data_IF_778634083955
#
_entry.id   IF_778634083955
#
_cell.length_a   1.000
_cell.length_b   1.000
_cell.length_c   1.000
_cell.angle_alpha   90.00
_cell.angle_beta   90.00
_cell.angle_gamma   90.00
#
_symmetry.space_group_name_H-M   'P 1'
#
loop_
_entity.id
_entity.type
_entity.pdbx_description
1 polymer ?
#
# COMPACT_ATOMS: atom_id res chain seq x y z
N UNK A 1 -3.06 14.52 -12.48
CA UNK A 1 -1.82 13.55 -11.69
C UNK A 1 -0.69 14.53 -11.61
N UNK A 2 -0.05 15.40 -12.53
CA UNK A 2 1.04 16.07 -12.68
C UNK A 2 1.29 17.29 -11.60
N UNK A 3 0.22 17.65 -10.94
CA UNK A 3 0.15 18.67 -10.35
C UNK A 3 0.58 17.82 -8.93
N UNK A 4 0.55 16.22 -8.68
CA UNK A 4 0.73 15.73 -7.11
C UNK A 4 1.87 15.24 -7.22
N UNK A 5 2.47 14.40 -8.70
CA UNK A 5 3.37 13.52 -8.82
C UNK A 5 4.94 14.15 -7.88
N UNK A 6 4.96 15.52 -7.56
CA UNK A 6 6.06 16.57 -7.04
C UNK A 6 5.57 16.07 -5.07
N UNK A 7 4.34 15.93 -4.81
CA UNK A 7 4.27 15.27 -3.67
C UNK A 7 4.66 14.31 -3.50
N UNK A 8 4.51 12.72 -3.99
CA UNK A 8 5.29 12.03 -4.06
C UNK A 8 6.30 11.35 -3.13
N UNK A 9 7.39 11.84 -3.51
CA UNK A 9 8.71 11.87 -2.54
C UNK A 9 8.43 12.29 -0.92
N UNK A 10 8.20 12.95 -1.10
CA UNK A 10 8.02 13.86 0.61
C UNK A 10 6.77 12.87 1.18
N UNK A 11 5.78 12.06 0.28
CA UNK A 11 4.58 11.64 1.62
C UNK A 11 5.68 9.79 1.61
N UNK A 12 6.61 9.50 0.72
CA UNK A 12 7.16 8.17 0.64
C UNK A 12 7.39 8.31 2.27
N UNK A 13 7.28 6.66 3.16
CA UNK A 13 7.78 6.33 4.07
C UNK A 13 8.76 5.55 4.11
N UNK A 14 9.49 5.07 5.36
CA UNK A 14 10.39 3.43 5.70
C UNK A 14 11.18 3.27 4.16
N UNK A 15 10.49 2.23 3.88
CA UNK A 15 11.37 1.43 2.60
C UNK A 15 11.44 1.98 1.50
N UNK A 16 9.97 2.88 1.02
CA UNK A 16 9.42 3.22 -0.52
C UNK A 16 10.92 4.45 -0.62
N UNK A 17 10.59 5.07 0.77
CA UNK A 17 11.47 6.65 0.92
C UNK A 17 12.83 6.28 0.67
N UNK A 18 13.63 5.36 1.15
CA UNK A 18 14.59 4.41 1.02
C UNK A 18 15.18 4.27 -0.23
N UNK A 19 14.03 3.05 -0.49
CA UNK A 19 14.07 2.95 -2.11
C UNK A 19 14.24 4.19 -2.87
N UNK A 20 13.24 5.42 -2.98
CA UNK A 20 13.64 6.07 -3.94
C UNK A 20 14.77 6.69 -3.46
N UNK A 21 15.40 7.08 -2.16
CA UNK A 21 16.78 7.82 -2.19
C UNK A 21 17.98 6.96 -2.84
N UNK A 22 17.98 5.87 -2.93
CA UNK A 22 19.14 4.79 -3.21
C UNK A 22 18.90 4.94 -4.58
N UNK A 23 17.70 4.91 -5.41
CA UNK A 23 17.73 4.99 -6.90
C UNK A 23 17.74 5.98 -7.54
N UNK A 24 17.39 6.88 -6.79
CA UNK A 24 17.65 8.28 -7.01
C UNK A 24 19.28 8.98 -7.46
N UNK A 25 19.53 8.33 -6.44
CA UNK A 25 21.35 8.44 -6.36
C UNK A 25 22.17 7.58 -7.16
N UNK A 26 21.84 6.12 -7.30
CA UNK A 26 21.77 5.45 -8.42
C UNK A 26 21.90 6.31 -10.15
N UNK A 27 21.02 6.73 -10.04
CA UNK A 27 20.35 7.66 -11.29
C UNK A 27 21.66 8.76 -11.44
N UNK A 28 21.82 9.62 -10.59
CA UNK A 28 22.97 10.88 -10.55
C UNK A 28 24.07 10.27 -10.36
N UNK A 29 24.19 9.23 -10.06
CA UNK A 29 26.14 8.63 -10.35
C UNK A 29 26.53 8.02 -11.86
N UNK A 30 25.03 7.72 -12.41
CA UNK A 30 25.09 7.28 -13.62
C UNK A 30 24.93 8.70 -14.71
N UNK A 31 24.68 10.04 -14.30
CA UNK A 31 25.06 11.38 -15.04
C UNK A 31 23.88 11.73 -15.31
N UNK A 32 22.81 11.06 -14.61
CA UNK A 32 21.48 11.98 -14.76
C UNK A 32 21.50 13.16 -14.40
N UNK A 33 20.15 14.10 -15.02
CA UNK A 33 20.21 14.93 -14.26
C UNK A 33 19.37 15.39 -12.68
N UNK A 34 19.34 15.63 -11.97
CA UNK A 34 19.33 16.14 -10.68
C UNK A 34 17.48 15.70 -10.86
N UNK A 35 16.87 16.48 -11.72
CA UNK A 35 15.08 16.83 -11.64
C UNK A 35 14.58 15.22 -12.80
N UNK A 36 15.45 14.61 -13.44
CA UNK A 36 15.07 13.20 -13.92
C UNK A 36 15.30 11.93 -12.69
N UNK A 37 16.63 12.34 -12.21
CA UNK A 37 16.68 11.42 -11.80
C UNK A 37 15.75 11.30 -10.53
N UNK A 38 14.92 12.49 -9.15
CA UNK A 38 14.09 12.25 -8.93
C UNK A 38 12.80 12.07 -9.34
N UNK A 39 12.47 12.13 -10.50
CA UNK A 39 11.18 11.92 -11.21
C UNK A 39 11.36 10.15 -11.42
N UNK A 40 12.22 10.11 -12.23
CA UNK A 40 12.49 8.18 -12.67
C UNK A 40 12.87 7.77 -11.16
N UNK A 41 12.85 7.96 -10.38
CA UNK A 41 12.84 7.21 -8.99
C UNK A 41 11.39 7.09 -8.52
N UNK A 42 10.80 8.08 -8.36
CA UNK A 42 9.47 8.08 -8.28
C UNK A 42 7.80 7.32 -8.93
N UNK A 43 8.49 6.77 -10.38
CA UNK A 43 7.56 6.66 -11.13
C UNK A 43 7.06 5.48 -10.93
N UNK A 44 7.51 4.17 -9.97
CA UNK A 44 6.84 3.17 -9.79
C UNK A 44 5.72 3.53 -8.50
N UNK A 45 5.87 4.68 -7.60
CA UNK A 45 5.04 5.57 -6.72
C UNK A 45 4.03 6.05 -7.14
N UNK A 46 4.34 6.55 -8.77
CA UNK A 46 2.89 7.20 -9.47
C UNK A 46 1.25 6.65 -9.71
N UNK A 47 1.47 5.33 -9.42
CA UNK A 47 0.52 4.47 -9.84
C UNK A 47 -0.63 4.68 -8.31
N UNK A 48 0.29 4.67 -7.36
CA UNK A 48 -0.67 4.57 -6.11
C UNK A 48 -1.07 6.33 -6.07
N UNK A 49 -1.20 7.18 -7.03
CA UNK A 49 -1.84 8.20 -7.02
C UNK A 49 -3.30 7.94 -7.84
N UNK A 50 -3.44 7.00 -8.90
CA UNK A 50 -4.45 7.07 -9.30
C UNK A 50 -5.48 6.43 -8.04
N UNK A 51 -5.01 5.40 -7.17
CA UNK A 51 -5.93 4.97 -6.09
C UNK A 51 -6.26 6.39 -4.58
N UNK A 52 -5.17 6.94 -4.80
CA UNK A 52 -5.77 7.97 -3.21
C UNK A 52 -6.46 8.81 -4.38
N UNK A 53 -6.47 9.32 -5.92
CA UNK A 53 -7.44 10.22 -6.02
C UNK A 53 -8.79 9.75 -6.07
N UNK A 54 -8.71 8.39 -6.76
CA UNK A 54 -10.18 7.88 -6.83
C UNK A 54 -10.92 7.45 -5.48
N UNK A 55 -9.96 7.40 -4.61
CA UNK A 55 -10.46 7.10 -3.05
C UNK A 55 -10.85 8.50 -2.01
N UNK A 56 -9.92 9.67 -2.30
CA UNK A 56 -10.63 11.05 -1.79
C UNK A 56 -11.47 11.37 -3.16
N UNK A 57 -12.17 11.50 -4.13
CA UNK A 57 -13.31 11.59 -5.02
C UNK A 57 -14.38 11.31 -4.62
N UNK A 58 -14.24 9.70 -3.84
CA UNK A 58 -15.46 8.89 -3.36
C UNK A 58 -15.47 8.94 -1.93
N UNK A 59 -13.89 9.39 -1.33
CA UNK A 59 -14.66 9.20 0.37
C UNK A 59 -15.61 11.21 0.55
N UNK A 60 -15.49 11.89 -0.43
CA UNK A 60 -14.97 13.62 -0.07
C UNK A 60 -13.84 14.09 0.85
N UNK A 61 -12.83 13.29 1.10
CA UNK A 61 -12.09 13.55 1.51
C UNK A 61 -10.83 14.04 1.01
N UNK A 62 -9.87 15.50 1.17
CA UNK A 62 -9.28 16.01 0.81
C UNK A 62 -8.17 15.14 0.49
N UNK A 63 -7.75 15.07 -0.46
CA UNK A 63 -6.39 14.91 -1.34
C UNK A 63 -5.19 14.90 -0.68
N UNK A 64 -4.69 15.72 0.39
CA UNK A 64 -3.48 16.23 0.84
C UNK A 64 -4.14 15.52 2.25
N UNK A 65 -5.08 15.02 2.75
CA UNK A 65 -5.23 14.02 4.08
C UNK A 65 -5.06 12.80 3.60
N UNK A 66 -5.47 11.91 2.59
CA UNK A 66 -5.72 10.66 1.44
C UNK A 66 -4.45 10.22 1.59
N UNK A 67 -3.62 11.27 0.67
CA UNK A 67 -2.14 10.81 0.47
C UNK A 67 -1.14 10.62 1.64
N UNK A 68 -0.80 11.02 2.47
CA UNK A 68 -0.62 10.83 3.90
C UNK A 68 -0.91 9.20 4.46
N UNK A 69 -2.13 9.17 4.43
CA UNK A 69 -2.76 8.07 5.02
C UNK A 69 -2.31 6.75 4.12
N UNK A 70 -2.22 7.01 2.55
CA UNK A 70 -2.26 5.55 2.19
C UNK A 70 -0.60 5.10 2.31
N UNK A 71 0.59 6.18 2.36
CA UNK A 71 1.63 5.25 2.45
C UNK A 71 2.32 5.18 3.63
N UNK A 72 1.16 5.88 4.70
CA UNK A 72 1.42 5.35 6.17
C UNK A 72 0.96 3.53 6.18
N UNK A 73 -0.02 3.12 5.61
CA UNK A 73 -0.82 2.44 5.34
C UNK A 73 0.08 1.40 4.70
N UNK A 74 0.85 1.64 3.41
CA UNK A 74 1.79 0.89 2.79
C UNK A 74 2.81 0.55 3.64
N UNK A 75 3.45 1.69 4.14
CA UNK A 75 4.82 1.01 5.49
C UNK A 75 3.90 0.37 6.37
N UNK A 76 3.17 0.31 6.96
CA UNK A 76 2.58 -0.35 7.99
C UNK A 76 2.04 -1.88 7.97
N UNK A 77 2.16 -2.22 6.26
CA UNK A 77 1.51 -3.41 5.94
C UNK A 77 2.65 -4.11 5.17
N UNK A 78 4.23 -3.33 4.95
CA UNK A 78 5.09 -3.66 3.58
C UNK A 78 4.94 -4.00 2.63
N UNK A 79 3.71 -3.25 2.29
CA UNK A 79 3.34 -3.59 0.70
C UNK A 79 4.33 -3.07 -0.10
N UNK A 80 5.64 -2.27 -0.04
CA UNK A 80 6.46 -2.07 -1.11
C UNK A 80 7.63 -2.79 -1.15
N UNK A 81 7.71 -3.96 0.13
CA UNK A 81 8.46 -4.70 0.27
C UNK A 81 7.90 -6.27 -0.61
N UNK A 82 6.35 -5.98 -0.34
CA UNK A 82 5.88 -7.38 -1.34
C UNK A 82 5.83 -6.97 -2.78
N UNK A 83 5.86 -5.43 -3.32
CA UNK A 83 6.20 -5.44 -4.72
C UNK A 83 7.37 -5.26 -5.44
N UNK A 84 8.59 -5.30 -4.36
CA UNK A 84 10.07 -5.83 -4.67
C UNK A 84 10.05 -7.20 -5.23
N UNK A 85 9.41 -8.10 -4.25
CA UNK A 85 9.33 -9.33 -4.29
C UNK A 85 8.68 -9.55 -5.42
N UNK A 86 7.47 -9.24 -5.69
CA UNK A 86 6.54 -9.31 -6.99
C UNK A 86 7.74 -9.10 -8.12
N UNK A 87 8.15 -7.97 -8.27
CA UNK A 87 9.25 -7.32 -8.98
C UNK A 87 9.88 -8.10 -9.28
N UNK A 88 10.86 -9.35 -8.29
CA UNK A 88 11.87 -10.02 -8.45
C UNK A 88 11.23 -11.37 -8.88
N UNK A 89 10.09 -11.46 -8.83
CA UNK A 89 9.51 -13.08 -9.57
C UNK A 89 10.05 -13.25 -10.79
N UNK A 90 10.67 -14.60 -11.48
CA UNK A 90 11.36 -15.11 -12.36
C UNK A 90 10.48 -14.47 -13.60
N UNK A 91 10.75 -14.11 -14.83
CA UNK A 91 10.49 -13.20 -16.03
C UNK A 91 9.30 -14.47 -16.86
N UNK A 92 10.53 -16.10 -16.89
CA UNK A 92 9.19 -16.94 -16.69
C UNK A 92 8.64 -16.89 -18.10
N UNK A 93 7.68 -17.65 -18.66
CA UNK A 93 6.41 -17.60 -19.62
C UNK A 93 5.82 -16.54 -19.95
N UNK A 94 5.11 -16.58 -20.76
CA UNK A 94 3.60 -15.51 -20.80
C UNK A 94 3.16 -15.61 -19.51
N UNK A 95 2.22 -16.97 -18.84
CA UNK A 95 1.70 -17.00 -17.91
C UNK A 95 1.94 -16.95 -16.25
N UNK A 96 3.52 -16.73 -16.79
CA UNK A 96 4.40 -15.73 -15.90
C UNK A 96 4.43 -14.72 -15.23
N UNK A 97 4.34 -14.07 -17.10
CA UNK A 97 4.11 -12.43 -16.74
C UNK A 97 3.01 -12.25 -16.30
N UNK A 98 1.91 -12.78 -17.14
CA UNK A 98 -0.02 -12.15 -16.45
C UNK A 98 0.16 -12.80 -14.97
N UNK A 99 1.12 -13.54 -14.37
CA UNK A 99 0.16 -14.18 -12.71
C UNK A 99 1.16 -12.81 -12.01
N UNK A 100 2.35 -12.59 -12.53
CA UNK A 100 3.15 -10.94 -11.91
C UNK A 100 2.39 -9.69 -11.95
N UNK A 101 1.67 -9.85 -13.03
CA UNK A 101 0.76 -8.68 -13.40
C UNK A 101 -0.74 -8.72 -12.71
N UNK A 102 -0.89 -9.16 -12.51
CA UNK A 102 -2.07 -9.64 -10.86
C UNK A 102 -1.48 -9.70 -10.13
N UNK A 103 -0.91 -9.96 -9.28
CA UNK A 103 -0.50 -9.88 -8.14
C UNK A 103 -0.17 -8.45 -7.97
N UNK A 104 0.70 -7.67 -8.73
CA UNK A 104 0.84 -6.27 -8.27
C UNK A 104 -0.62 -5.90 -8.80
N UNK A 105 -1.66 -5.97 -9.32
CA UNK A 105 -2.44 -4.82 -9.51
C UNK A 105 -3.54 -5.54 -8.15
N UNK A 106 -3.56 -6.68 -7.78
CA UNK A 106 -4.11 -7.24 -6.92
C UNK A 106 -3.85 -6.25 -5.19
N UNK A 107 -2.43 -6.23 -5.05
CA UNK A 107 -1.38 -5.62 -3.92
C UNK A 107 -2.16 -3.89 -4.45
N UNK A 108 -2.19 -3.54 -5.27
CA UNK A 108 -2.84 -1.98 -5.20
C UNK A 108 -4.21 -2.24 -4.50
N UNK A 109 -5.28 -2.65 -5.69
CA UNK A 109 -6.24 -2.64 -5.06
C UNK A 109 -6.51 -3.12 -3.54
N UNK A 110 -5.91 -4.22 -3.18
CA UNK A 110 -6.04 -4.29 -1.53
C UNK A 110 -5.61 -3.02 -0.81
N UNK A 111 -4.30 -2.51 -0.84
CA UNK A 111 -3.92 -1.07 -0.08
C UNK A 111 -4.92 -0.41 -0.71
N UNK A 112 -5.52 0.30 -1.64
CA UNK A 112 -6.97 1.14 -2.04
C UNK A 112 -7.82 1.09 -1.09
N UNK A 113 -8.46 -0.83 -0.61
CA UNK A 113 -9.38 -0.71 -0.49
C UNK A 113 -9.28 -1.01 1.26
N UNK A 114 -7.94 -0.81 1.61
CA UNK A 114 -8.02 -0.88 3.23
C UNK A 114 -7.87 0.45 3.38
N UNK A 115 -7.20 1.77 2.73
CA UNK A 115 -6.82 2.97 3.29
C UNK A 115 -8.93 3.25 3.04
N UNK A 116 -9.37 3.44 1.87
CA UNK A 116 -10.72 3.75 2.04
C UNK A 116 -11.88 3.23 3.49
N UNK A 117 -11.14 1.91 3.90
CA UNK A 117 -11.67 1.30 5.09
C UNK A 117 -11.62 1.83 6.35
N UNK A 118 -10.08 2.53 6.44
CA UNK A 118 -9.81 3.37 7.69
C UNK A 118 -10.25 4.76 7.70
N UNK A 119 -10.42 5.00 6.33
CA UNK A 119 -11.13 6.49 6.26
C UNK A 119 -12.83 6.35 6.61
N UNK A 120 -13.83 5.29 6.37
CA UNK A 120 -15.04 5.33 6.57
C UNK A 120 -15.14 5.30 7.88
N UNK A 121 -14.13 4.73 8.72
CA UNK A 121 -14.20 4.34 10.06
C UNK A 121 -13.34 5.22 11.31
N UNK A 122 -13.07 6.33 10.86
CA UNK A 122 -11.92 6.93 11.78
C UNK A 122 -12.09 8.93 11.07
N UNK A 123 -11.88 9.76 12.25
CA UNK A 123 -11.87 10.92 11.66
C UNK A 123 -10.71 11.53 10.94
N UNK A 124 -10.90 12.53 9.69
CA UNK A 124 -10.29 12.59 8.90
C UNK A 124 -9.43 14.08 9.58
N UNK A 125 -9.56 14.17 10.91
CA UNK A 125 -8.33 15.11 11.33
C UNK A 125 -7.30 14.49 12.46
N UNK A 126 -7.81 13.02 12.71
CA UNK A 126 -6.46 12.39 13.12
C UNK A 126 -5.49 12.05 12.38
N UNK A 127 -4.21 12.50 13.29
CA UNK A 127 -3.09 11.94 12.32
C UNK A 127 -3.06 10.28 11.82
N UNK A 128 -2.14 10.20 10.43
CA UNK A 128 -2.06 8.81 9.58
C UNK A 128 -2.30 7.39 10.36
N UNK A 129 -1.34 7.37 11.45
CA UNK A 129 -0.91 6.52 12.40
C UNK A 129 -1.95 6.44 13.70
N UNK A 130 -2.75 7.31 14.24
CA UNK A 130 -3.38 6.95 15.16
C UNK A 130 -4.57 6.43 14.29
N UNK A 131 -5.15 6.74 13.09
CA UNK A 131 -6.17 6.58 12.80
C UNK A 131 -6.22 4.49 11.84
N UNK A 132 -4.84 4.72 11.42
CA UNK A 132 -4.28 3.18 11.52
C UNK A 132 -4.82 2.25 12.87
N UNK A 133 -4.38 2.78 14.12
CA UNK A 133 -4.42 2.12 14.84
C UNK A 133 -5.90 2.45 15.89
N UNK A 134 -6.76 2.77 16.08
CA UNK A 134 -8.08 2.88 15.45
C UNK A 134 -8.81 2.26 15.31
N UNK A 135 -8.24 2.31 13.70
CA UNK A 135 -9.09 1.07 13.17
C UNK A 135 -8.70 -0.17 13.14
N UNK A 136 -7.41 -0.74 13.73
CA UNK A 136 -6.58 -1.64 14.18
C UNK A 136 -7.54 -2.45 15.59
N UNK A 137 -7.40 -1.61 16.40
CA UNK A 137 -7.88 -1.81 17.71
C UNK A 137 -9.26 -2.21 17.73
N UNK A 138 -10.08 -1.86 16.54
CA UNK A 138 -11.44 -2.18 16.24
C UNK A 138 -11.77 -3.58 15.85
N UNK A 139 -10.85 -4.09 15.23
CA UNK A 139 -10.40 -5.87 14.29
C UNK A 139 -9.53 -6.68 15.15
N UNK A 140 -8.95 -6.28 15.99
CA UNK A 140 -8.13 -7.09 16.46
C UNK A 140 -8.33 -8.46 16.54
N UNK A 141 -9.15 -9.04 16.30
CA UNK A 141 -9.28 -10.56 16.41
C UNK A 141 -8.77 -11.23 15.15
N UNK A 142 -8.94 -10.83 14.50
CA UNK A 142 -8.35 -10.70 12.44
C UNK A 142 -7.12 -10.15 12.35
N UNK A 143 -6.46 -9.49 12.71
CA UNK A 143 -5.63 -8.57 12.87
C UNK A 143 -4.10 -9.75 12.99
N UNK A 144 -3.97 -10.17 14.48
CA UNK A 144 -3.31 -11.07 15.27
C UNK A 144 -2.78 -11.73 14.01
N UNK A 145 -4.16 -12.75 13.58
CA UNK A 145 -3.51 -14.04 12.71
C UNK A 145 -2.49 -13.58 11.45
N UNK A 146 -3.09 -12.42 11.02
CA UNK A 146 -2.60 -12.14 9.52
C UNK A 146 -1.57 -11.46 9.70
N UNK A 147 -1.36 -10.84 10.97
CA UNK A 147 0.38 -10.26 10.91
C UNK A 147 1.43 -11.34 10.83
N UNK A 148 1.00 -12.30 11.80
CA UNK A 148 1.98 -13.75 12.17
C UNK A 148 2.17 -14.09 10.66
N UNK A 149 0.82 -14.62 9.63
CA UNK A 149 0.81 -15.05 8.33
C UNK A 149 2.19 -14.55 7.82
N UNK A 150 1.74 -13.02 7.50
CA UNK A 150 2.35 -11.80 6.71
C UNK A 150 4.49 -11.66 7.36
N UNK A 151 4.18 -11.61 8.65
CA UNK A 151 5.85 -11.72 9.19
C UNK A 151 6.22 -13.44 9.00
N UNK A 152 5.78 -14.24 8.72
CA UNK A 152 6.30 -15.19 8.33
C UNK A 152 6.85 -15.43 7.14
N UNK A 153 5.91 -15.27 6.27
CA UNK A 153 6.21 -14.85 4.71
C UNK A 153 7.13 -13.78 4.48
N UNK A 154 7.60 -12.89 5.42
CA UNK A 154 8.41 -11.95 5.43
C UNK A 154 10.15 -12.50 5.42
N UNK A 155 9.74 -13.03 6.67
CA UNK A 155 11.28 -13.94 7.07
C UNK A 155 11.66 -15.08 5.65
N UNK A 156 11.20 -15.49 4.98
CA UNK A 156 11.41 -16.53 3.82
C UNK A 156 12.55 -15.34 2.81
N UNK A 157 13.66 -16.16 2.92
CA UNK A 157 14.78 -15.64 1.85
C UNK A 157 14.25 -15.33 0.35
N UNK A 158 13.61 -17.07 0.19
CA UNK A 158 13.28 -17.10 -1.17
C UNK A 158 11.41 -16.77 -1.08
N UNK A 159 10.96 -15.40 -1.95
CA UNK A 159 9.53 -15.66 -2.04
C UNK A 159 9.28 -16.30 -3.28
N UNK A 160 8.13 -17.27 -3.72
CA UNK A 160 7.71 -17.60 -4.85
C UNK A 160 6.26 -17.04 -4.77
N UNK A 161 5.56 -17.52 -6.12
CA UNK A 161 4.38 -16.73 -6.39
C UNK A 161 3.26 -17.31 -5.54
N UNK A 162 3.18 -18.76 -5.05
CA UNK A 162 2.64 -18.95 -3.84
C UNK A 162 2.78 -18.24 -2.27
N UNK A 163 4.04 -17.93 -2.17
CA UNK A 163 3.62 -17.11 -0.95
C UNK A 163 3.32 -16.09 -0.94
N UNK A 164 3.63 -15.19 -1.87
CA UNK A 164 2.99 -14.32 -2.59
C UNK A 164 1.45 -13.73 -2.57
N UNK A 165 0.70 -15.31 -3.13
CA UNK A 165 -0.67 -15.16 -3.14
C UNK A 165 -1.25 -15.40 -1.94
N UNK A 166 -0.47 -16.35 -1.23
CA UNK A 166 -0.98 -16.03 0.53
C UNK A 166 -0.88 -15.20 0.93
N UNK A 167 -0.15 -14.21 0.89
CA UNK A 167 -0.01 -13.09 1.73
C UNK A 167 -1.16 -12.06 1.23
N UNK A 168 -1.46 -11.64 -0.60
CA UNK A 168 -2.18 -11.17 -0.90
C UNK A 168 -3.76 -11.76 -0.53
N UNK A 169 -3.89 -12.60 -0.22
CA UNK A 169 -5.07 -13.55 0.23
C UNK A 169 -5.09 -12.94 1.90
N UNK A 170 -4.17 -12.69 2.54
CA UNK A 170 -4.52 -12.45 4.14
C UNK A 170 -4.69 -10.95 4.44
N UNK A 171 -4.38 -9.97 3.38
CA UNK A 171 -4.47 -8.97 3.37
C UNK A 171 -5.70 -8.57 2.87
N UNK A 172 -6.62 -9.25 1.77
CA UNK A 172 -7.52 -9.09 1.23
C UNK A 172 -8.54 -9.58 2.38
N UNK A 173 -8.36 -10.68 3.28
CA UNK A 173 -8.93 -11.13 4.40
C UNK A 173 -8.98 -9.93 5.40
N UNK A 174 -8.17 -8.86 5.61
CA UNK A 174 -8.41 -7.97 6.56
C UNK A 174 -9.13 -6.77 6.17
N UNK A 175 -9.06 -6.64 4.74
CA UNK A 175 -9.96 -5.44 4.19
C UNK A 175 -11.59 -6.26 4.70
N UNK A 176 -11.95 -7.34 3.92
CA UNK A 176 -12.77 -8.14 4.22
C UNK A 176 -13.80 -8.46 5.65
N UNK A 177 -12.91 -8.16 7.01
CA UNK A 177 -13.55 -8.53 8.10
C UNK A 177 -13.96 -7.10 8.58
N UNK A 178 -13.65 -5.81 8.36
CA UNK A 178 -14.33 -4.77 8.68
C UNK A 178 -15.74 -4.40 8.26
N UNK A 179 -16.61 -5.57 7.31
CA UNK A 179 -17.93 -5.06 7.36
C UNK A 179 -18.85 -5.76 8.36
N UNK A 180 -18.58 -6.52 9.03
CA UNK A 180 -19.65 -6.94 9.74
C UNK A 180 -20.14 -6.60 11.38
N UNK A 181 -19.31 -5.40 11.73
CA UNK A 181 -20.20 -4.91 13.11
C UNK A 181 -20.55 -3.66 13.30
N UNK A 182 -21.16 -2.96 12.39
CA UNK A 182 -21.68 -1.50 12.38
C UNK A 182 -22.93 -1.44 11.45
N UNK A 183 -23.55 -2.52 11.15
CA UNK A 183 -25.06 -2.60 10.57
C UNK A 183 -26.21 -2.93 11.60
N UNK A 184 -25.84 -3.20 12.65
CA UNK A 184 -26.64 -3.88 13.20
C UNK A 184 -26.75 -3.21 15.07
N UNK A 185 -26.19 -2.03 15.01
CA UNK A 185 -26.09 -1.04 16.44
C UNK A 185 -27.27 0.16 16.03
N UNK A 186 -27.99 0.81 14.98
CA UNK A 186 -28.60 1.48 14.66
C UNK A 186 -29.92 1.14 14.19
N UNK A 187 -29.85 0.22 14.63
CA UNK A 187 -31.97 -0.39 14.54
C UNK A 187 -32.52 -0.21 15.78
N UNK A 188 -31.91 -0.22 17.35
CA UNK A 188 -32.22 -0.41 18.33
C UNK A 188 -31.92 0.66 19.39
N UNK A 189 -32.24 1.93 18.40
CA UNK A 189 -32.01 3.05 19.70
C UNK A 189 -33.23 4.33 19.16
#
# INVERSE_FOLDING_TARGET
MRDYADKVPVALMGSEAKRWSDLRDRFMAAGAPANLAETAAGVIDTFSLLDIREIAGRSGEDFASVLPLYFTISERYDVDQLLLRITALPRGDRWAALARQALRSDLYAVIAALTARVIRSTNPVMDPLARIEAWEGAHQAGLGRARSTLEEISRQEDTDLASLSVALRVLRNLVAQGGTSNADRSADS
#
